data_IF_131425550826
#
_entry.id   IF_131425550826
#
_cell.length_a   1.000
_cell.length_b   1.000
_cell.length_c   1.000
_cell.angle_alpha   90.00
_cell.angle_beta   90.00
_cell.angle_gamma   90.00
#
_symmetry.space_group_name_H-M   'P 1'
#
loop_
_entity.id
_entity.type
_entity.pdbx_description
1 polymer ?
#
# COMPACT_ATOMS: atom_id res chain seq x y z
N UNK A 1 4.50 -14.29 -24.33
CA UNK A 1 3.37 -12.67 -25.06
C UNK A 1 2.17 -12.47 -23.93
N UNK A 2 3.51 -11.45 -23.50
CA UNK A 2 2.51 -10.49 -22.56
C UNK A 2 2.29 -9.18 -23.34
N UNK A 3 1.13 -8.79 -23.31
CA UNK A 3 0.69 -7.56 -24.12
C UNK A 3 1.55 -6.62 -23.21
N UNK A 4 2.46 -5.81 -23.90
CA UNK A 4 3.18 -4.90 -23.23
C UNK A 4 2.01 -3.49 -23.73
N UNK A 5 2.40 -2.70 -22.16
CA UNK A 5 1.63 -1.89 -21.82
C UNK A 5 1.93 -0.89 -22.89
N UNK A 6 0.62 0.06 -23.41
CA UNK A 6 0.55 0.50 -24.25
C UNK A 6 1.82 1.58 -24.83
N UNK A 7 1.69 2.29 -25.50
CA UNK A 7 2.85 3.39 -26.00
C UNK A 7 3.01 4.75 -24.83
N UNK A 8 3.89 4.57 -24.08
CA UNK A 8 3.94 5.69 -23.17
C UNK A 8 3.32 6.74 -23.41
N UNK A 9 3.10 7.48 -24.98
CA UNK A 9 2.77 8.35 -25.74
C UNK A 9 1.03 8.56 -25.19
N UNK A 10 0.47 7.11 -26.05
CA UNK A 10 -0.98 7.31 -25.90
C UNK A 10 -2.09 7.63 -24.49
N UNK A 11 -0.91 6.98 -23.62
CA UNK A 11 -1.63 7.18 -22.28
C UNK A 11 -1.24 8.53 -21.16
N UNK A 12 0.08 8.98 -21.66
CA UNK A 12 0.02 10.36 -21.19
C UNK A 12 -1.01 11.27 -21.52
N UNK A 13 -1.88 11.54 -22.26
CA UNK A 13 -2.79 12.11 -23.70
C UNK A 13 -4.20 12.34 -22.76
N UNK A 14 -4.24 10.47 -22.20
CA UNK A 14 -5.31 10.22 -21.97
C UNK A 14 -5.58 11.08 -20.24
N UNK A 15 -4.15 10.73 -19.79
CA UNK A 15 -4.22 11.53 -18.14
C UNK A 15 -4.46 13.01 -18.53
N UNK A 16 -3.69 13.12 -19.21
CA UNK A 16 -3.78 14.85 -19.44
C UNK A 16 -5.64 15.17 -20.19
N UNK A 17 -5.98 14.31 -20.67
CA UNK A 17 -7.41 14.50 -20.96
C UNK A 17 -8.82 14.34 -19.93
N UNK A 18 -7.78 13.36 -18.70
CA UNK A 18 -9.35 13.21 -17.80
C UNK A 18 -8.67 14.20 -16.73
N UNK A 19 -7.48 15.11 -16.75
CA UNK A 19 -7.46 16.39 -16.15
C UNK A 19 -7.91 17.87 -16.42
N UNK A 20 -8.24 17.52 -17.87
CA UNK A 20 -9.41 18.61 -18.57
C UNK A 20 -10.34 18.05 -19.37
N UNK A 21 -11.31 17.64 -19.06
CA UNK A 21 -12.25 17.38 -19.47
C UNK A 21 -13.61 17.99 -19.55
N UNK A 22 -14.45 19.06 -20.56
CA UNK A 22 -15.52 19.62 -20.33
C UNK A 22 -14.67 21.01 -20.15
N UNK A 23 -13.32 21.24 -20.08
CA UNK A 23 -12.61 22.51 -19.75
C UNK A 23 -12.44 22.94 -19.08
N UNK A 24 -12.62 21.81 -17.73
CA UNK A 24 -12.28 22.37 -16.42
C UNK A 24 -10.73 21.71 -15.99
N UNK A 25 -10.11 22.88 -15.27
CA UNK A 25 -8.78 22.59 -15.04
C UNK A 25 -8.54 21.75 -13.38
N UNK A 26 -9.51 21.27 -12.97
CA UNK A 26 -9.91 20.90 -11.58
C UNK A 26 -10.19 19.48 -11.64
N UNK A 27 -10.67 18.63 -12.38
CA UNK A 27 -10.72 17.35 -12.25
C UNK A 27 -9.55 16.40 -11.40
N UNK A 28 -9.78 16.25 -9.60
CA UNK A 28 -8.89 15.28 -9.18
C UNK A 28 -9.07 14.21 -9.75
N UNK A 29 -7.87 13.47 -10.41
CA UNK A 29 -7.39 12.59 -10.72
C UNK A 29 -7.10 11.11 -9.77
N UNK A 30 -7.42 10.11 -9.36
CA UNK A 30 -6.38 9.45 -8.19
C UNK A 30 -5.73 9.45 -9.19
N UNK A 31 -3.99 8.87 -8.13
CA UNK A 31 -2.86 8.67 -8.45
C UNK A 31 -2.84 7.28 -9.02
N UNK A 32 -3.61 6.15 -8.92
CA UNK A 32 -3.27 5.52 -9.70
C UNK A 32 -3.67 5.13 -10.98
N UNK A 33 -4.07 6.30 -11.52
CA UNK A 33 -3.66 6.62 -12.97
C UNK A 33 -2.77 7.79 -13.53
N UNK A 34 -1.99 7.92 -12.56
CA UNK A 34 -0.83 8.86 -12.55
C UNK A 34 0.76 7.92 -13.41
N UNK A 35 1.50 8.61 -14.54
CA UNK A 35 2.27 8.63 -15.37
C UNK A 35 3.50 8.01 -14.67
N UNK A 36 3.96 6.47 -15.23
CA UNK A 36 5.60 6.52 -14.45
C UNK A 36 5.98 7.60 -13.97
N UNK A 37 6.80 8.62 -15.28
CA UNK A 37 7.83 9.14 -15.14
C UNK A 37 7.17 10.30 -13.70
N UNK A 38 5.51 10.63 -13.58
CA UNK A 38 5.47 11.34 -12.24
C UNK A 38 4.51 10.54 -11.27
N UNK A 39 4.75 9.41 -10.87
CA UNK A 39 4.99 8.48 -9.97
C UNK A 39 6.33 8.73 -9.01
N UNK A 40 6.19 9.36 -7.44
CA UNK A 40 7.19 9.48 -6.89
C UNK A 40 7.89 8.23 -6.44
N UNK A 41 6.75 6.91 -6.42
CA UNK A 41 7.75 5.97 -5.96
C UNK A 41 7.64 4.43 -7.37
N UNK A 42 8.34 3.82 -7.42
CA UNK A 42 8.36 2.46 -8.03
C UNK A 42 7.68 1.32 -7.24
N UNK A 43 7.39 0.47 -7.10
CA UNK A 43 7.57 -0.91 -5.81
C UNK A 43 7.66 -1.88 -6.98
N UNK A 44 8.69 -2.77 -6.87
CA UNK A 44 8.87 -3.54 -7.58
C UNK A 44 8.50 -5.37 -6.19
N UNK A 45 7.29 -5.71 -6.99
CA UNK A 45 6.92 -7.05 -6.24
C UNK A 45 8.21 -8.20 -6.27
N UNK A 46 8.61 -8.57 -5.02
CA UNK A 46 9.78 -9.73 -5.00
C UNK A 46 9.01 -10.94 -4.83
N UNK A 47 7.76 -11.27 -3.82
CA UNK A 47 7.71 -12.27 -3.19
C UNK A 47 5.45 -12.16 -2.96
N UNK A 48 5.41 -13.29 -2.98
CA UNK A 48 3.20 -13.59 -2.72
C UNK A 48 3.98 -14.89 -1.92
N UNK A 49 2.96 -14.50 -0.97
CA UNK A 49 2.71 -15.41 0.20
C UNK A 49 1.24 -15.37 0.44
N UNK A 50 0.54 -16.67 0.16
CA UNK A 50 -1.07 -16.69 0.93
C UNK A 50 -0.94 -17.35 2.42
N UNK A 51 -1.08 -16.62 3.03
CA UNK A 51 -1.03 -16.95 5.03
C UNK A 51 -2.91 -16.62 5.85
N UNK A 52 -2.62 -16.90 6.88
CA UNK A 52 -3.47 -16.83 7.80
C UNK A 52 -2.66 -15.69 8.23
N UNK A 53 -4.19 -14.42 8.69
CA UNK A 53 -3.40 -13.42 9.19
C UNK A 53 -2.53 -13.38 10.83
N UNK A 54 -3.10 -14.44 11.45
CA UNK A 54 -2.54 -14.82 12.42
C UNK A 54 -1.40 -15.58 12.50
N UNK A 55 -1.11 -15.52 11.72
CA UNK A 55 0.23 -16.67 11.03
C UNK A 55 1.94 -15.54 11.07
N UNK A 56 1.09 -13.87 10.96
CA UNK A 56 2.12 -12.97 11.41
C UNK A 56 3.28 -12.97 11.97
N UNK A 57 4.35 -12.64 12.07
CA UNK A 57 5.40 -12.61 13.08
C UNK A 57 5.39 -11.23 13.83
N UNK A 58 6.09 -10.91 14.73
CA UNK A 58 6.83 -10.01 15.39
C UNK A 58 7.57 -8.93 14.57
N UNK A 59 8.42 -9.67 13.73
CA UNK A 59 9.41 -8.90 12.54
C UNK A 59 8.47 -8.56 11.02
N UNK A 60 7.07 -9.19 10.83
CA UNK A 60 6.50 -8.60 9.76
C UNK A 60 5.74 -7.59 10.68
N UNK A 61 5.33 -7.78 11.32
CA UNK A 61 4.47 -6.55 12.13
C UNK A 61 5.09 -5.23 12.34
N UNK A 62 6.19 -5.34 12.36
CA UNK A 62 7.10 -3.88 12.30
C UNK A 62 7.63 -3.62 10.81
N UNK A 63 8.02 -4.62 10.09
CA UNK A 63 8.16 -3.91 8.62
C UNK A 63 7.12 -3.82 7.90
N UNK A 64 5.40 -3.73 8.43
CA UNK A 64 4.38 -2.98 7.91
C UNK A 64 4.39 -1.95 8.28
N UNK A 65 5.67 -1.07 8.83
CA UNK A 65 5.97 0.32 9.35
C UNK A 65 5.57 0.78 10.71
N UNK A 66 5.60 0.19 11.77
CA UNK A 66 5.11 0.36 13.12
C UNK A 66 6.76 0.58 13.56
N UNK A 67 6.41 2.03 14.41
CA UNK A 67 7.86 2.61 15.16
C UNK A 67 8.17 2.18 16.43
N UNK A 68 9.30 2.35 16.77
CA UNK A 68 9.57 2.08 18.84
C UNK A 68 9.39 3.54 18.89
N UNK A 69 9.15 3.20 20.12
CA UNK A 69 9.06 4.63 20.85
C UNK A 69 9.26 4.44 22.32
N UNK A 70 10.22 4.29 22.94
CA UNK A 70 10.80 3.71 24.04
C UNK A 70 10.91 2.21 24.13
N UNK A 71 10.32 1.73 25.02
CA UNK A 71 9.62 0.23 25.28
C UNK A 71 8.58 -0.29 24.38
N UNK A 72 8.06 0.46 23.70
CA UNK A 72 6.93 0.05 23.18
C UNK A 72 6.94 0.49 21.34
N UNK A 73 5.67 0.10 20.66
CA UNK A 73 5.59 -0.21 19.42
C UNK A 73 4.47 0.86 19.17
N UNK A 74 4.53 1.74 18.39
CA UNK A 74 3.66 2.65 17.97
C UNK A 74 3.10 2.58 15.95
N UNK A 75 2.62 3.20 15.55
CA UNK A 75 2.03 3.70 14.48
C UNK A 75 1.05 5.06 14.63
N UNK A 76 1.47 5.87 13.75
CA UNK A 76 0.93 7.06 13.29
C UNK A 76 -0.79 7.34 13.22
N UNK A 77 -1.08 6.47 12.26
CA UNK A 77 -2.42 6.29 12.27
C UNK A 77 -3.21 6.12 13.70
N UNK A 78 -2.80 5.52 14.54
CA UNK A 78 -3.08 5.39 15.56
C UNK A 78 -2.67 5.60 16.77
N UNK A 79 -2.53 7.09 17.01
CA UNK A 79 -1.68 7.64 17.90
C UNK A 79 -1.76 7.96 19.39
N UNK A 80 -2.92 6.93 19.75
CA UNK A 80 -3.18 6.72 21.05
C UNK A 80 -3.00 5.52 21.69
N UNK A 81 -2.55 4.43 20.63
CA UNK A 81 -2.11 2.99 21.05
C UNK A 81 -0.67 3.08 21.00
N UNK A 82 -0.20 1.91 21.93
CA UNK A 82 1.25 1.50 22.23
C UNK A 82 1.28 0.22 23.10
N UNK A 83 1.58 -0.53 22.41
CA UNK A 83 1.96 -1.86 23.42
C UNK A 83 3.80 -2.70 23.31
N UNK A 84 3.88 -2.87 24.29
CA UNK A 84 5.35 -3.70 24.16
C UNK A 84 5.54 -4.95 23.02
N UNK A 85 3.98 -5.55 22.61
CA UNK A 85 3.94 -7.10 21.71
C UNK A 85 3.91 -6.06 20.55
N UNK A 86 4.35 -5.62 19.06
CA UNK A 86 4.03 -5.19 17.95
C UNK A 86 2.90 -5.65 17.34
N UNK A 87 2.50 -6.76 17.34
CA UNK A 87 1.75 -7.62 16.93
C UNK A 87 0.47 -7.46 17.10
N UNK A 88 0.30 -6.90 18.86
CA UNK A 88 -0.95 -6.34 19.34
C UNK A 88 -1.16 -4.39 18.57
N UNK A 89 0.20 -4.23 18.06
CA UNK A 89 -0.11 -2.64 17.82
C UNK A 89 -0.51 -2.79 16.19
N UNK A 90 -0.08 -4.12 15.49
CA UNK A 90 -0.72 -4.75 14.10
C UNK A 90 -1.61 -4.49 14.15
N UNK A 91 -2.19 -5.77 14.94
CA UNK A 91 -3.79 -5.75 14.79
C UNK A 91 -4.93 -4.91 15.02
N UNK A 92 -4.62 -3.98 16.38
CA UNK A 92 -4.91 -2.52 16.21
C UNK A 92 -5.27 -1.79 15.22
N UNK A 93 -4.12 -1.81 14.38
CA UNK A 93 -4.30 -0.87 13.17
C UNK A 93 -5.06 -1.95 11.75
N UNK A 94 -4.82 -3.16 11.65
CA UNK A 94 -5.51 -3.87 10.72
C UNK A 94 -6.93 -3.70 11.15
N UNK A 95 -7.39 -4.12 12.46
CA UNK A 95 -9.10 -3.55 12.78
C UNK A 95 -9.42 -2.39 12.39
N UNK A 96 -8.79 -0.98 12.50
CA UNK A 96 -8.67 0.19 12.37
C UNK A 96 -9.38 0.12 10.51
N UNK A 97 -8.47 -0.68 9.79
CA UNK A 97 -8.73 -0.60 8.37
C UNK A 97 -10.02 -1.37 7.50
N UNK A 98 -9.64 -2.48 8.92
CA UNK A 98 -10.91 -3.98 8.18
C UNK A 98 -11.92 -3.79 9.26
N UNK A 99 -13.11 -3.28 8.80
CA UNK A 99 -14.28 -3.54 9.49
C UNK A 99 -15.46 -4.14 9.47
N UNK A 100 -15.25 -4.80 8.38
CA UNK A 100 -16.28 -5.52 7.66
C UNK A 100 -15.98 -7.69 8.15
N UNK A 101 -17.11 -8.02 8.42
CA UNK A 101 -17.15 -9.60 8.82
C UNK A 101 -16.14 -10.39 7.73
N UNK A 102 -15.60 -11.11 8.57
CA UNK A 102 -14.77 -11.59 7.34
C UNK A 102 -13.18 -11.09 6.84
N UNK A 103 -12.96 -9.79 7.54
CA UNK A 103 -11.74 -9.26 7.34
C UNK A 103 -11.21 -8.84 8.27
N UNK A 104 -11.91 -8.64 9.73
CA UNK A 104 -11.71 -8.53 10.82
C UNK A 104 -10.62 -9.36 11.33
N UNK A 105 -9.61 -8.98 12.68
CA UNK A 105 -8.20 -9.28 13.25
C UNK A 105 -9.29 -10.84 13.51
N UNK A 106 -10.47 -10.99 14.21
CA UNK A 106 -10.95 -11.81 14.80
C UNK A 106 -11.47 -12.93 13.97
N UNK A 107 -11.49 -12.46 12.37
CA UNK A 107 -12.06 -13.35 11.90
C UNK A 107 -10.68 -14.51 11.44
N UNK A 108 -9.58 -14.04 10.75
CA UNK A 108 -8.44 -14.86 10.63
C UNK A 108 -8.62 -14.86 9.42
N UNK A 109 -8.33 -14.25 8.35
CA UNK A 109 -8.46 -14.54 6.98
C UNK A 109 -7.42 -15.01 6.58
N UNK A 110 -7.92 -15.52 5.06
CA UNK A 110 -6.49 -15.34 4.47
C UNK A 110 -6.27 -14.27 3.91
N UNK A 111 -5.18 -14.23 3.64
CA UNK A 111 -4.11 -12.83 3.17
C UNK A 111 -3.25 -13.29 2.24
N UNK A 112 -2.81 -11.99 1.47
CA UNK A 112 -1.63 -12.08 0.41
C UNK A 112 -0.45 -11.47 1.27
N UNK A 113 0.51 -11.63 2.45
CA UNK A 113 1.05 -11.06 2.20
C UNK A 113 2.44 -10.75 0.97
N UNK A 114 2.49 -9.28 0.81
CA UNK A 114 3.38 -8.92 -0.43
C UNK A 114 4.81 -8.57 0.00
N UNK A 115 6.30 -8.68 -0.40
CA UNK A 115 7.18 -8.60 -0.26
C UNK A 115 7.74 -7.44 -1.71
N UNK A 116 7.85 -6.42 -1.22
CA UNK A 116 8.76 -5.64 -2.41
C UNK A 116 9.52 -4.86 -2.50
N UNK A 117 10.32 -3.77 -3.46
CA UNK A 117 11.77 -3.37 -3.33
C UNK A 117 11.15 -1.81 -3.84
N UNK A 118 12.08 -1.34 -3.62
CA UNK A 118 11.49 0.28 -3.36
C UNK A 118 12.44 1.38 -4.65
N UNK A 119 12.30 2.16 -5.40
CA UNK A 119 13.30 2.99 -6.44
C UNK A 119 12.12 4.32 -6.10
N UNK A 120 13.20 5.00 -6.14
CA UNK A 120 12.57 6.76 -5.89
C UNK A 120 13.00 7.20 -7.59
N UNK A 121 12.62 6.43 -8.31
CA UNK A 121 12.81 7.02 -9.88
C UNK A 121 12.00 5.74 -10.70
N UNK A 122 10.72 6.73 -11.77
CA UNK A 122 10.59 5.91 -12.49
C UNK A 122 11.56 5.07 -13.52
N UNK A 123 11.48 3.99 -13.09
CA UNK A 123 11.76 2.57 -14.04
C UNK A 123 11.17 3.29 -15.69
N UNK A 124 12.35 4.14 -16.26
CA UNK A 124 12.91 3.73 -17.76
C UNK A 124 14.10 4.14 -18.15
N UNK A 125 14.36 3.68 -18.88
CA UNK A 125 14.16 2.74 -20.49
C UNK A 125 14.22 1.59 -20.66
#
# INVERSE_FOLDING_TARGET
MGKLIPDLFEWEKKWENLRTYRGGDSLQVPSIHMPRWASRLTLTVSDLIEQRLWDITAEDAIEEGLERDGDRWRVDSLPNHWNEDPVQVYRALWDSLHTKPGERWEDNPAIIAISFSTALAAIGD
#
